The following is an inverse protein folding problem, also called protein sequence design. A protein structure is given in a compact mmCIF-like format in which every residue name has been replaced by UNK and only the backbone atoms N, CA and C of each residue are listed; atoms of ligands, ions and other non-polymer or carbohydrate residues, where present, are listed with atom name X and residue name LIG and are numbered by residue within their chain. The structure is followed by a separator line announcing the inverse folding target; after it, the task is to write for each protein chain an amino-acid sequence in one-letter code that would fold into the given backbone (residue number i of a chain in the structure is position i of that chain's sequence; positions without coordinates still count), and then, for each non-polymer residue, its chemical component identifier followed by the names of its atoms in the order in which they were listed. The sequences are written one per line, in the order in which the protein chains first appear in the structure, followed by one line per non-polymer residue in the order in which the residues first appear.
data_IF_769339309420
#
_entry.id   IF_769339309420
#
_cell.length_a   1.000
_cell.length_b   1.000
_cell.length_c   1.000
_cell.angle_alpha   90.00
_cell.angle_beta   90.00
_cell.angle_gamma   90.00
#
_symmetry.space_group_name_H-M   'P 1'
#
loop_
_entity.id
_entity.type
_entity.pdbx_description
1 polymer ?
#
# COMPACT_ATOMS: atom_id res chain seq x y z
N UNK A 1 -7.21 -34.31 2.10
CA UNK A 1 -6.65 -33.49 2.48
C UNK A 1 -5.60 -32.76 1.07
N UNK A 2 -5.84 -31.93 0.70
CA UNK A 2 -5.60 -31.43 -0.58
C UNK A 2 -3.84 -31.18 -0.75
N UNK A 3 -3.48 -31.93 -1.19
CA UNK A 3 -1.49 -31.55 -1.66
C UNK A 3 -1.62 -29.82 -1.54
N UNK A 4 -0.70 -28.93 -0.97
CA UNK A 4 -0.53 -27.96 -1.79
C UNK A 4 0.54 -28.11 -3.07
N UNK A 5 0.26 -27.08 -4.18
CA UNK A 5 1.17 -28.00 -5.44
C UNK A 5 2.35 -27.25 -4.90
N UNK A 6 3.21 -27.34 -5.25
CA UNK A 6 4.68 -26.73 -5.16
C UNK A 6 4.94 -25.76 -5.65
N UNK A 7 5.49 -24.44 -4.81
CA UNK A 7 5.31 -23.29 -4.86
C UNK A 7 6.85 -23.03 -5.71
N UNK A 8 6.22 -22.35 -6.78
CA UNK A 8 7.15 -21.99 -8.30
C UNK A 8 8.61 -21.32 -7.54
N UNK A 9 9.73 -21.62 -7.88
CA UNK A 9 10.76 -20.73 -7.59
C UNK A 9 11.00 -19.27 -7.49
N UNK A 10 9.94 -18.66 -7.87
CA UNK A 10 9.94 -17.19 -7.63
C UNK A 10 8.56 -16.72 -6.85
N UNK A 11 8.30 -17.48 -5.98
CA UNK A 11 7.10 -17.02 -5.52
C UNK A 11 7.40 -16.27 -4.17
N UNK A 12 6.53 -15.45 -3.93
CA UNK A 12 6.89 -14.71 -2.25
C UNK A 12 6.24 -15.47 -1.28
N UNK A 13 7.19 -15.60 -0.77
CA UNK A 13 6.09 -15.91 0.92
C UNK A 13 5.74 -15.23 1.61
N UNK A 14 4.79 -15.27 1.87
CA UNK A 14 3.84 -14.49 2.80
C UNK A 14 3.75 -15.21 4.11
N UNK A 15 4.75 -14.69 5.01
CA UNK A 15 4.71 -15.04 6.73
C UNK A 15 3.98 -13.92 7.95
N UNK A 16 2.89 -14.38 8.17
CA UNK A 16 2.25 -13.81 9.57
C UNK A 16 3.26 -13.34 10.49
N UNK A 17 3.19 -11.38 10.12
CA UNK A 17 3.50 -10.77 10.93
C UNK A 17 3.88 -11.07 12.62
N UNK A 18 4.66 -10.54 13.14
CA UNK A 18 4.85 -10.93 14.72
C UNK A 18 3.93 -10.06 15.11
N UNK A 19 4.23 -10.25 16.75
CA UNK A 19 3.23 -9.03 17.60
C UNK A 19 3.15 -7.64 16.98
N UNK A 20 2.32 -6.99 17.22
CA UNK A 20 2.14 -5.49 16.62
C UNK A 20 3.10 -4.40 17.00
N UNK A 21 3.76 -3.68 16.54
CA UNK A 21 5.09 -2.60 16.72
C UNK A 21 4.51 -1.78 18.20
N UNK A 22 4.97 -1.13 19.29
CA UNK A 22 4.88 -0.82 19.82
C UNK A 22 5.63 0.49 19.73
N UNK A 23 5.43 1.99 19.57
CA UNK A 23 4.28 2.38 19.59
C UNK A 23 4.23 2.88 18.18
N UNK A 24 2.58 2.44 17.55
CA UNK A 24 2.03 2.80 16.71
C UNK A 24 2.26 3.44 15.70
N UNK A 25 2.56 4.39 15.00
CA UNK A 25 2.77 5.35 14.62
C UNK A 25 1.07 5.74 14.43
N UNK A 26 1.17 7.42 14.54
CA UNK A 26 0.52 8.24 14.15
C UNK A 26 0.24 8.52 12.76
N UNK A 27 -1.23 8.16 12.49
CA UNK A 27 -1.39 8.47 10.97
C UNK A 27 -2.62 9.19 10.98
N UNK A 28 -2.73 9.38 9.23
CA UNK A 28 -3.96 10.14 8.60
C UNK A 28 -4.47 9.82 7.73
N UNK A 29 -5.91 9.57 7.11
CA UNK A 29 -6.14 9.21 5.52
C UNK A 29 -6.18 10.13 4.75
N UNK A 30 -5.72 10.13 3.75
CA UNK A 30 -5.86 11.09 2.64
C UNK A 30 -7.05 10.51 1.31
N UNK A 31 -8.16 10.62 0.96
CA UNK A 31 -8.85 10.52 -0.01
C UNK A 31 -8.12 11.77 -1.22
N UNK A 32 -7.54 10.96 -2.12
CA UNK A 32 -6.90 11.32 -3.19
C UNK A 32 -6.27 12.55 -3.15
N UNK A 33 -6.04 13.08 -2.28
CA UNK A 33 -4.97 14.43 -2.36
C UNK A 33 -4.37 14.44 -0.34
N UNK A 34 -3.58 14.81 -0.46
CA UNK A 34 -3.00 15.12 1.28
C UNK A 34 -3.60 16.62 1.78
N UNK A 35 -3.75 16.46 2.72
CA UNK A 35 -4.26 17.98 3.57
C UNK A 35 -3.31 19.13 3.67
N UNK A 36 -4.14 20.03 3.69
CA UNK A 36 -3.74 21.20 3.72
C UNK A 36 -2.90 21.46 5.25
N UNK A 37 -1.92 22.61 5.02
CA UNK A 37 -1.22 22.47 6.32
C UNK A 37 0.21 21.34 6.84
N UNK A 38 0.44 21.24 7.86
CA UNK A 38 1.26 20.24 8.82
C UNK A 38 1.16 18.73 8.61
N UNK A 39 1.79 18.22 7.94
CA UNK A 39 1.19 16.58 7.80
C UNK A 39 1.54 15.85 9.15
N UNK A 40 1.04 14.61 9.13
CA UNK A 40 1.22 13.40 10.70
C UNK A 40 2.98 12.69 9.91
N UNK A 41 3.06 12.07 11.02
CA UNK A 41 4.41 11.32 10.36
C UNK A 41 3.85 9.91 8.91
N UNK A 42 2.80 9.91 9.10
CA UNK A 42 2.30 9.19 8.26
C UNK A 42 0.89 9.52 7.88
N UNK A 43 0.73 9.82 6.52
CA UNK A 43 -0.22 9.51 5.42
C UNK A 43 -0.59 8.30 4.86
N UNK A 44 -1.95 7.87 4.81
CA UNK A 44 -1.90 6.64 3.91
C UNK A 44 -3.15 7.04 3.12
N UNK A 45 -2.92 6.65 1.82
CA UNK A 45 -3.73 6.77 0.54
C UNK A 45 -4.12 5.90 0.45
N UNK A 46 -5.72 5.74 0.18
CA UNK A 46 -6.65 4.92 -0.71
C UNK A 46 -6.75 4.62 -2.19
N UNK A 47 -6.15 3.97 -2.82
CA UNK A 47 -6.49 3.62 -4.22
C UNK A 47 -7.90 3.77 -4.44
N UNK A 48 -8.78 4.67 -5.50
CA UNK A 48 -9.71 3.74 -5.82
C UNK A 48 -10.05 3.08 -6.52
N UNK A 49 -11.19 2.11 -6.62
CA UNK A 49 -10.99 1.19 -7.76
C UNK A 49 -11.09 1.56 -8.93
N UNK A 50 -11.12 2.92 -9.78
CA UNK A 50 -11.48 2.91 -10.63
C UNK A 50 -12.91 2.87 -11.60
N UNK A 51 -13.15 3.08 -12.64
CA UNK A 51 -14.72 2.80 -13.05
C UNK A 51 -14.88 1.29 -13.47
N UNK A 52 -15.71 0.67 -12.54
CA UNK A 52 -15.65 -0.68 -12.66
C UNK A 52 -16.45 -1.04 -13.83
N UNK A 53 -17.26 -0.23 -14.73
CA UNK A 53 -17.34 -0.44 -16.12
C UNK A 53 -16.42 -0.70 -17.08
N UNK A 54 -15.17 -0.37 -17.22
CA UNK A 54 -14.09 -0.07 -18.08
C UNK A 54 -13.91 -1.45 -17.88
N UNK A 55 -12.91 -2.31 -19.16
CA UNK A 55 -11.95 -3.09 -19.36
C UNK A 55 -10.99 -2.96 -18.51
N UNK A 56 -10.42 -3.94 -17.94
CA UNK A 56 -9.51 -4.30 -17.27
C UNK A 56 -8.19 -3.66 -17.43
N UNK A 57 -7.59 -3.63 -18.63
CA UNK A 57 -6.49 -2.72 -18.65
C UNK A 57 -6.36 -1.49 -18.80
N UNK A 58 -7.61 -0.90 -19.05
CA UNK A 58 -8.22 0.67 -19.63
C UNK A 58 -7.98 1.02 -18.06
N UNK A 59 -8.71 0.46 -17.07
CA UNK A 59 -9.08 0.80 -15.73
C UNK A 59 -7.67 0.50 -14.70
N UNK A 60 -6.76 -0.58 -14.95
CA UNK A 60 -5.52 -0.20 -14.24
C UNK A 60 -4.60 0.67 -15.01
N UNK A 61 -4.77 1.21 -16.32
CA UNK A 61 -4.71 2.50 -16.99
C UNK A 61 -4.41 3.58 -16.20
N UNK A 62 -5.80 4.19 -16.17
CA UNK A 62 -6.35 5.16 -15.34
C UNK A 62 -5.99 5.18 -13.50
N UNK A 63 -6.54 4.24 -13.34
CA UNK A 63 -5.74 4.27 -11.36
C UNK A 63 -4.26 3.94 -11.43
N UNK A 64 -3.38 3.73 -12.21
CA UNK A 64 -2.24 4.04 -12.43
C UNK A 64 -1.78 5.25 -12.85
N UNK A 65 -2.41 5.92 -13.23
CA UNK A 65 -1.71 7.23 -13.89
C UNK A 65 -2.54 8.24 -12.43
N UNK A 66 -3.50 7.84 -12.63
CA UNK A 66 -3.94 8.93 -11.11
C UNK A 66 -2.96 8.50 -10.20
N UNK A 67 -2.55 7.47 -9.80
CA UNK A 67 -1.55 6.96 -8.70
C UNK A 67 -0.21 7.62 -8.80
N UNK A 68 0.35 7.56 -10.18
CA UNK A 68 1.00 8.40 -10.17
C UNK A 68 1.33 9.85 -10.35
N UNK A 69 -0.03 10.55 -11.12
CA UNK A 69 0.43 11.57 -10.07
C UNK A 69 0.43 12.39 -8.93
N UNK A 70 -0.57 11.66 -7.86
CA UNK A 70 0.02 11.66 -6.66
C UNK A 70 1.16 11.57 -6.02
N UNK A 71 1.91 10.46 -6.79
CA UNK A 71 3.64 10.69 -5.94
C UNK A 71 4.08 11.29 -6.36
N UNK A 72 3.87 11.54 -7.43
CA UNK A 72 4.92 12.66 -8.21
C UNK A 72 4.27 14.18 -7.75
N UNK A 73 3.43 14.24 -7.16
CA UNK A 73 3.17 15.67 -6.14
C UNK A 73 3.64 15.57 -4.99
N UNK A 74 3.48 14.63 -4.78
CA UNK A 74 4.25 13.98 -3.07
C UNK A 74 5.36 14.43 -3.14
N UNK A 75 6.14 13.74 -3.69
CA UNK A 75 7.36 13.83 -4.30
C UNK A 75 8.11 15.11 -4.09
N UNK A 76 7.55 16.21 -5.08
CA UNK A 76 7.47 18.00 -4.85
C UNK A 76 7.05 18.38 -3.73
N UNK A 77 6.24 17.99 -2.90
CA UNK A 77 5.90 18.83 -1.63
C UNK A 77 6.80 18.33 -0.51
N UNK A 78 7.94 19.77 -0.46
CA UNK A 78 8.59 19.90 0.89
C UNK A 78 8.49 19.31 2.00
N UNK A 79 6.74 19.56 2.47
CA UNK A 79 6.40 18.65 3.92
C UNK A 79 6.70 17.51 4.01
N UNK A 80 6.55 16.61 2.37
CA UNK A 80 6.39 15.15 2.60
C UNK A 80 8.47 14.19 3.17
N UNK A 81 8.88 15.54 3.03
CA UNK A 81 10.10 14.89 3.15
C UNK A 81 10.15 14.40 4.68
N UNK A 82 9.56 14.83 5.61
CA UNK A 82 9.22 14.35 7.16
C UNK A 82 8.24 13.22 7.44
N UNK A 83 7.54 12.62 6.13
CA UNK A 83 6.17 12.23 6.16
C UNK A 83 6.24 10.75 5.40
N UNK A 84 5.87 9.86 5.68
CA UNK A 84 5.40 8.70 4.97
C UNK A 84 4.73 8.42 4.22
N UNK A 85 4.18 7.89 3.18
CA UNK A 85 3.21 7.64 1.97
C UNK A 85 3.14 6.50 2.54
N UNK A 86 2.01 5.97 2.78
CA UNK A 86 1.15 4.77 2.69
C UNK A 86 -0.12 4.33 2.05
N UNK A 87 0.54 3.71 0.71
CA UNK A 87 -0.61 3.35 -0.11
C UNK A 87 -0.99 1.88 -0.26
N UNK A 88 -2.61 2.18 0.18
CA UNK A 88 -3.54 0.81 0.46
C UNK A 88 -4.12 0.82 -1.16
N UNK A 89 -4.08 -0.30 -1.57
CA UNK A 89 -4.38 -1.40 -2.34
C UNK A 89 -5.30 -2.19 -2.08
N UNK A 90 -6.40 -2.65 -3.11
CA UNK A 90 -7.27 -4.58 -2.89
C UNK A 90 -6.54 -5.30 -3.54
N UNK A 91 -5.75 -6.10 -2.36
CA UNK A 91 -5.11 -7.24 -2.73
C UNK A 91 -5.79 -8.74 -3.95
N UNK A 92 -5.64 -9.10 -4.49
CA UNK A 92 -5.64 -9.79 -5.78
C UNK A 92 -6.38 -9.05 -7.33
N UNK A 93 -6.75 -7.82 -7.10
CA UNK A 93 -7.26 -6.62 -8.53
C UNK A 93 -6.40 -6.41 -9.10
N UNK A 94 -6.46 -6.85 -10.51
CA UNK A 94 -5.39 -6.48 -11.38
C UNK A 94 -5.01 -5.34 -11.82
N UNK A 95 -6.13 -4.09 -11.83
CA UNK A 95 -5.94 -2.94 -11.57
C UNK A 95 -4.67 -1.97 -10.55
N UNK A 96 -5.00 -2.59 -9.17
CA UNK A 96 -4.54 -2.35 -8.42
C UNK A 96 -2.93 -2.66 -8.17
N UNK A 97 -2.73 -4.42 -9.29
CA UNK A 97 -1.44 -4.39 -9.27
C UNK A 97 -0.64 -3.96 -10.23
N UNK A 98 -0.88 -2.88 -10.97
CA UNK A 98 -0.23 -1.83 -11.89
C UNK A 98 0.48 -1.10 -10.77
N UNK A 99 -0.67 -0.59 -9.94
CA UNK A 99 -0.02 0.71 -8.79
C UNK A 99 0.98 -0.02 -7.88
N UNK A 100 1.00 -1.25 -7.18
CA UNK A 100 1.84 -2.03 -6.13
C UNK A 100 2.85 -2.02 -7.08
N UNK A 101 3.19 -2.45 -8.33
CA UNK A 101 4.31 -2.51 -9.28
C UNK A 101 5.15 -0.89 -9.11
N UNK A 102 3.86 -0.20 -9.36
CA UNK A 102 4.43 1.19 -9.15
C UNK A 102 5.10 2.07 -8.11
N UNK A 103 4.71 1.42 -6.99
CA UNK A 103 5.23 2.02 -5.06
C UNK A 103 6.66 0.92 -5.27
N UNK A 104 6.41 0.06 -5.50
CA UNK A 104 8.28 -0.62 -5.58
C UNK A 104 9.04 -0.23 -6.02
N UNK A 105 8.57 0.84 -7.24
CA UNK A 105 9.50 1.39 -7.37
C UNK A 105 10.07 2.84 -7.05
N UNK A 106 9.20 3.45 -6.69
CA UNK A 106 9.18 4.17 -5.32
C UNK A 106 10.09 4.45 -4.35
N UNK A 107 9.11 2.78 -3.58
CA UNK A 107 10.45 2.65 -2.77
C UNK A 107 11.99 2.20 -3.14
N UNK A 108 12.33 1.87 -3.81
CA UNK A 108 13.70 1.63 -4.70
C UNK A 108 14.60 2.89 -4.85
N UNK A 109 13.44 4.05 -5.55
CA UNK A 109 14.36 5.34 -5.92
C UNK A 109 14.26 6.43 -5.00
N UNK A 110 13.37 5.62 -3.57
CA UNK A 110 12.93 6.70 -2.45
C UNK A 110 13.19 6.02 -1.07
N UNK A 111 13.86 5.21 -0.70
CA UNK A 111 14.21 4.41 0.47
C UNK A 111 13.54 5.26 1.77
N UNK A 112 12.86 4.68 2.43
CA UNK A 112 12.10 4.71 4.30
C UNK A 112 11.36 5.78 3.58
N UNK A 113 10.60 5.94 2.60
CA UNK A 113 9.17 7.00 2.12
C UNK A 113 7.88 6.82 1.89
N UNK A 114 8.12 5.14 1.37
CA UNK A 114 6.45 5.17 0.80
C UNK A 114 6.69 3.46 1.47
N UNK A 115 5.15 3.21 1.80
CA UNK A 115 5.03 1.85 2.62
C UNK A 115 4.01 1.47 0.94
N UNK A 116 3.91 -0.12 0.59
CA UNK A 116 2.75 -0.67 0.03
C UNK A 116 1.67 -1.63 1.09
N UNK A 117 0.58 -0.80 1.18
CA UNK A 117 -0.60 -2.12 1.82
C UNK A 117 -1.54 -2.37 1.12
N UNK A 118 -1.28 -3.75 1.34
CA UNK A 118 -2.53 -4.84 0.08
C UNK A 118 -3.27 -5.82 1.25
N UNK A 119 -4.49 -4.99 0.94
CA UNK A 119 -5.71 -5.44 1.59
C UNK A 119 -7.08 -6.09 0.78
N UNK A 120 -7.41 -7.24 1.66
CA UNK A 120 -8.79 -7.66 1.31
C UNK A 120 -10.09 -7.15 0.94
N UNK A 121 -9.95 -5.35 1.68
CA UNK A 121 -10.98 -4.44 1.38
C UNK A 121 -9.83 -3.39 1.85
N UNK A 122 -9.64 -2.45 0.98
CA UNK A 122 -9.21 -1.26 1.84
C UNK A 122 -9.71 -0.09 2.64
N UNK A 123 -10.53 -0.99 3.67
CA UNK A 123 -11.19 0.06 4.40
C UNK A 123 -9.94 0.03 5.83
N UNK A 124 -10.80 0.84 6.76
CA UNK A 124 -10.11 1.31 7.90
C UNK A 124 -9.82 0.69 8.95
N UNK A 125 -10.06 -0.62 8.92
CA UNK A 125 -9.79 -1.85 10.07
C UNK A 125 -8.61 -2.52 8.73
N UNK A 126 -8.53 -2.90 7.82
CA UNK A 126 -7.49 -3.54 7.19
C UNK A 126 -6.30 -2.80 7.61
N UNK A 127 -6.24 -0.84 7.12
CA UNK A 127 -5.34 0.05 7.36
C UNK A 127 -4.36 -0.09 8.48
N UNK A 128 -5.96 -0.58 9.32
CA UNK A 128 -4.98 -0.34 11.71
C UNK A 128 -4.65 -1.60 11.35
N UNK A 129 -5.09 -2.49 10.83
CA UNK A 129 -4.06 -4.19 10.99
C UNK A 129 -2.64 -4.16 10.50
N UNK A 130 -2.57 -3.38 9.03
CA UNK A 130 -1.21 -3.42 8.28
C UNK A 130 -0.48 -2.22 9.11
N UNK A 131 -1.01 -1.17 9.46
CA UNK A 131 -0.01 -0.22 9.95
C UNK A 131 1.07 -0.52 11.47
N UNK A 132 -0.11 -1.44 12.57
CA UNK A 132 0.02 -2.27 13.30
C UNK A 132 1.13 -2.59 13.35
N UNK A 133 2.19 -3.70 12.19
CA UNK A 133 3.34 -4.03 11.95
C UNK A 133 4.46 -3.14 12.14
N UNK A 134 4.44 -1.62 12.11
CA UNK A 134 5.69 -0.68 12.33
C UNK A 134 5.37 -0.31 11.14
N UNK A 135 6.42 0.75 10.98
CA UNK A 135 6.67 1.41 9.57
C UNK A 135 8.03 1.34 8.87
N UNK A 136 8.52 0.21 9.69
CA UNK A 136 10.12 -0.42 8.85
C UNK A 136 9.71 -1.20 7.58
N UNK A 137 8.37 -2.23 7.92
CA UNK A 137 8.05 -3.11 7.12
C UNK A 137 7.83 -2.46 5.35
N UNK A 138 8.59 -2.41 4.73
CA UNK A 138 7.75 -1.87 3.25
C UNK A 138 6.83 -2.17 2.74
N UNK A 139 6.14 -2.99 2.97
CA UNK A 139 5.11 -4.14 1.78
C UNK A 139 4.84 -5.10 3.23
N UNK A 140 3.12 -4.30 3.24
CA UNK A 140 2.23 -5.28 4.22
C UNK A 140 1.00 -5.76 3.52
N UNK A 141 0.86 -7.46 4.00
CA UNK A 141 -0.51 -7.42 3.43
C UNK A 141 -1.20 -7.75 4.40
N UNK A 142 -2.60 -7.79 4.30
CA UNK A 142 -3.73 -7.64 5.59
C UNK A 142 -4.72 -8.95 4.73
N UNK A 143 -4.96 -10.01 5.30
CA UNK A 143 -5.48 -11.11 4.48
C UNK A 143 -6.40 -11.94 5.60
N UNK A 144 -7.73 -12.44 5.81
CA UNK A 144 -8.71 -12.39 7.00
C UNK A 144 -8.48 -11.88 8.11
N UNK A 145 -7.99 -10.86 8.05
CA UNK A 145 -7.69 -9.69 9.32
C UNK A 145 -6.51 -10.09 9.96
N UNK A 146 -5.10 -10.83 9.20
CA UNK A 146 -4.24 -11.03 9.84
C UNK A 146 -3.02 -10.23 8.97
N UNK A 147 -1.86 -9.60 9.13
CA UNK A 147 -0.95 -8.98 8.63
C UNK A 147 -0.05 -10.21 8.50
N UNK A 148 0.39 -9.53 6.72
CA UNK A 148 1.39 -10.79 6.43
C UNK A 148 2.65 -10.08 5.92
N UNK A 149 3.94 -11.05 5.70
CA UNK A 149 4.92 -10.02 5.54
C UNK A 149 5.72 -10.66 4.00
N UNK A 150 6.14 -9.95 2.80
CA UNK A 150 6.91 -10.44 1.97
C UNK A 150 7.81 -11.17 2.42
N UNK A 151 8.75 -12.26 2.07
CA UNK A 151 10.04 -13.27 2.87
C UNK A 151 10.82 -13.67 1.27
#
# INVERSE_FOLDING_TARGET
VQAAAPAGLYAVDWLPAAAPATPVPAWALADGAPPAGPLPPLLVLRVGDGDPAAPVPDRAHAVGLDTLGVLQRWLADPRAESTRLAVAVRDGDPAHATVAGLVRVAQAEHPDRFLLLRLDAADDAGIRTALAVGPDEPEVAVRDGRALLPR
#
